data_IF_725542047207
#
_entry.id   IF_725542047207
#
_cell.length_a   1.000
_cell.length_b   1.000
_cell.length_c   1.000
_cell.angle_alpha   90.00
_cell.angle_beta   90.00
_cell.angle_gamma   90.00
#
_symmetry.space_group_name_H-M   'P 1'
#
loop_
_entity.id
_entity.type
_entity.pdbx_description
1 polymer ?
#
# COMPACT_ATOMS: atom_id res chain seq x y z
N UNK A 1 3.41 16.00 2.54
CA UNK A 1 4.74 15.26 1.12
C UNK A 1 3.65 14.85 -0.10
N UNK A 2 2.81 14.05 0.29
CA UNK A 2 1.73 13.91 -0.70
C UNK A 2 0.89 14.71 -1.33
N UNK A 3 0.16 15.32 -1.00
CA UNK A 3 0.13 16.21 -1.75
C UNK A 3 0.33 17.75 -2.24
N UNK A 4 1.98 17.27 -2.80
CA UNK A 4 2.48 18.64 -3.27
C UNK A 4 3.04 17.81 -4.40
N UNK A 5 2.93 16.59 -5.32
CA UNK A 5 3.12 15.90 -5.87
C UNK A 5 1.96 15.58 -6.63
N UNK A 6 1.83 16.82 -7.87
CA UNK A 6 0.75 16.14 -9.03
C UNK A 6 0.41 14.48 -9.70
N UNK A 7 1.99 14.24 -9.76
CA UNK A 7 2.17 12.39 -10.63
C UNK A 7 0.95 11.46 -9.80
N UNK A 8 1.23 11.66 -8.36
CA UNK A 8 0.41 10.61 -7.38
C UNK A 8 -0.89 10.33 -7.65
N UNK A 9 -1.70 11.68 -8.33
CA UNK A 9 -3.10 11.58 -8.50
C UNK A 9 -3.37 10.39 -9.50
N UNK A 10 -2.53 9.81 -10.13
CA UNK A 10 -2.53 9.58 -11.40
C UNK A 10 -3.24 8.03 -10.99
N UNK A 11 -2.07 7.47 -10.04
CA UNK A 11 -1.88 6.54 -9.21
C UNK A 11 -3.14 6.12 -8.40
N UNK A 12 -4.00 6.82 -7.87
CA UNK A 12 -4.88 6.88 -6.89
C UNK A 12 -5.93 6.11 -7.58
N UNK A 13 -6.27 4.63 -6.78
CA UNK A 13 -7.26 3.89 -7.46
C UNK A 13 -8.74 5.10 -7.30
N UNK A 14 -9.60 4.15 -8.07
CA UNK A 14 -11.03 4.57 -8.19
C UNK A 14 -11.77 4.93 -6.99
N UNK A 15 -11.30 3.91 -6.44
CA UNK A 15 -12.28 3.52 -4.62
C UNK A 15 -11.35 4.48 -3.94
N UNK A 16 -10.14 4.95 -4.51
CA UNK A 16 -9.46 6.05 -3.03
C UNK A 16 -8.04 5.17 -3.04
N UNK A 17 -6.95 5.94 -2.31
CA UNK A 17 -6.09 5.33 -1.73
C UNK A 17 -6.29 5.65 -0.10
N UNK A 18 -5.19 4.87 0.38
CA UNK A 18 -5.40 5.16 1.82
C UNK A 18 -3.91 5.04 2.18
N UNK A 19 -3.21 5.34 3.26
CA UNK A 19 -1.91 5.44 4.15
C UNK A 19 -2.24 4.99 5.57
N UNK A 20 -1.70 3.69 6.06
CA UNK A 20 -1.90 3.60 7.28
C UNK A 20 -0.64 2.66 8.12
N UNK A 21 -0.77 3.25 9.29
CA UNK A 21 0.95 2.87 9.81
C UNK A 21 0.14 2.05 11.28
N UNK A 22 0.77 1.08 11.58
CA UNK A 22 0.55 0.64 13.00
C UNK A 22 1.01 0.77 13.90
N UNK A 23 0.71 1.02 15.30
CA UNK A 23 1.70 0.61 16.50
C UNK A 23 2.21 -0.01 16.53
N UNK A 24 3.49 0.23 17.44
CA UNK A 24 4.41 -1.57 17.39
C UNK A 24 3.45 -2.39 18.40
N UNK A 25 3.51 -3.99 17.80
CA UNK A 25 3.40 -4.86 17.93
C UNK A 25 1.71 -4.65 17.93
N UNK A 26 0.72 -4.67 16.85
CA UNK A 26 -0.57 -4.78 16.81
C UNK A 26 -0.93 -5.58 16.68
N UNK A 27 -2.29 -6.03 17.14
CA UNK A 27 -2.88 -6.73 17.94
C UNK A 27 -4.31 -7.30 16.63
N UNK A 28 -5.02 -5.76 16.12
CA UNK A 28 -5.80 -5.92 15.09
C UNK A 28 -6.07 -4.89 14.37
N UNK A 29 -7.04 -3.98 13.44
CA UNK A 29 -6.80 -3.23 12.76
C UNK A 29 -7.31 -2.05 13.64
N UNK A 30 -7.76 -2.13 14.86
CA UNK A 30 -8.02 -0.92 16.21
C UNK A 30 -6.29 -0.52 16.33
N UNK A 31 -5.66 -1.07 15.99
CA UNK A 31 -4.02 -0.50 16.17
C UNK A 31 -3.46 0.06 14.95
N UNK A 32 -4.08 0.33 13.79
CA UNK A 32 -3.78 0.26 12.57
C UNK A 32 -4.35 2.15 12.19
N UNK A 33 -3.46 2.97 12.85
CA UNK A 33 -4.25 4.37 11.93
C UNK A 33 -3.94 4.78 10.42
N UNK A 34 -5.05 5.17 9.71
CA UNK A 34 -5.41 5.29 8.58
C UNK A 34 -6.72 6.74 8.10
N UNK A 35 -6.41 7.21 6.86
CA UNK A 35 -7.24 8.14 6.55
C UNK A 35 -8.59 7.89 6.57
N UNK A 36 -9.46 8.35 7.51
CA UNK A 36 -11.55 8.04 7.44
C UNK A 36 -11.74 8.63 5.87
N UNK A 37 -12.67 7.62 5.42
CA UNK A 37 -12.79 8.04 3.96
C UNK A 37 -11.87 7.81 2.98
N UNK A 38 -10.59 7.61 3.24
CA UNK A 38 -9.88 7.56 2.02
C UNK A 38 -9.17 8.66 1.46
N UNK A 39 -7.82 8.59 0.90
CA UNK A 39 -7.21 10.04 0.00
C UNK A 39 -8.12 10.14 -1.37
N UNK A 40 -8.23 10.70 -1.77
CA UNK A 40 -8.76 10.63 -3.54
C UNK A 40 -8.22 11.65 -4.22
N UNK A 41 -8.49 11.48 -5.48
CA UNK A 41 -7.86 12.50 -6.76
C UNK A 41 -9.20 12.96 -7.12
N UNK A 42 -9.29 14.39 -7.08
CA UNK A 42 -10.25 15.61 -7.32
C UNK A 42 -9.54 16.38 -8.80
N UNK A 43 -9.78 16.00 -9.75
CA UNK A 43 -9.35 16.84 -11.04
C UNK A 43 -7.53 16.82 -10.89
N UNK A 44 -7.05 15.80 -10.86
CA UNK A 44 -5.82 15.66 -10.66
C UNK A 44 -5.01 16.05 -8.97
N UNK A 45 -5.55 16.49 -8.14
CA UNK A 45 -5.10 16.40 -6.82
C UNK A 45 -5.04 16.00 -5.53
N UNK A 46 -4.84 15.42 -4.95
CA UNK A 46 -4.75 14.78 -3.90
C UNK A 46 -5.77 15.41 -3.08
N UNK A 47 -6.67 15.07 -2.61
CA UNK A 47 -7.48 15.52 -1.42
C UNK A 47 -7.25 14.39 -0.26
N UNK A 48 -6.96 14.48 1.24
CA UNK A 48 -6.97 14.00 2.17
C UNK A 48 -8.43 14.52 3.06
N UNK A 49 -9.18 13.90 3.31
CA UNK A 49 -10.53 14.40 4.12
C UNK A 49 -10.52 14.25 5.51
N UNK A 50 -9.01 14.10 5.81
CA UNK A 50 -9.09 14.67 7.61
C UNK A 50 -7.80 14.07 8.22
N UNK A 51 -7.80 14.04 9.42
CA UNK A 51 -6.89 13.40 9.79
C UNK A 51 -6.50 12.29 10.34
N UNK A 52 -5.45 11.12 11.13
CA UNK A 52 -5.78 9.71 10.70
C UNK A 52 -6.57 8.91 11.68
N UNK A 53 -7.50 8.18 11.91
CA UNK A 53 -7.90 7.89 12.93
C UNK A 53 -7.38 6.43 13.27
N UNK A 54 -7.20 5.49 14.40
CA UNK A 54 -6.86 4.07 14.39
C UNK A 54 -8.41 3.15 14.26
N UNK A 55 -8.30 2.15 13.57
CA UNK A 55 -9.49 1.41 12.87
C UNK A 55 -10.23 2.24 11.48
N UNK A 56 -9.84 2.94 11.11
CA UNK A 56 -10.19 3.74 9.61
C UNK A 56 -10.37 2.65 8.21
N UNK A 57 -9.60 2.09 8.21
CA UNK A 57 -9.10 1.18 7.15
C UNK A 57 -9.18 -0.24 6.89
N UNK A 58 -9.84 -1.11 6.74
CA UNK A 58 -10.12 -2.33 6.52
C UNK A 58 -9.00 -2.96 5.85
N UNK A 59 -8.96 -2.49 4.16
CA UNK A 59 -7.64 -2.99 3.40
C UNK A 59 -6.12 -2.92 3.61
N UNK A 60 -5.80 -1.51 4.12
CA UNK A 60 -4.34 -1.40 4.78
C UNK A 60 -4.24 -2.28 5.69
N UNK A 61 -4.99 -2.22 6.97
CA UNK A 61 -4.89 -2.37 7.85
C UNK A 61 -4.27 -4.29 7.87
N UNK A 62 -5.17 -4.81 7.40
CA UNK A 62 -5.29 -6.08 6.70
C UNK A 62 -3.39 -6.64 6.23
N UNK A 63 -3.52 -6.01 5.39
CA UNK A 63 -1.57 -5.80 4.58
C UNK A 63 -0.59 -5.68 5.99
N UNK A 64 -0.91 -4.53 6.46
CA UNK A 64 -0.44 -4.22 7.38
C UNK A 64 0.10 -4.92 8.64
N UNK A 65 -0.92 -6.03 8.86
CA UNK A 65 -1.07 -7.02 9.65
C UNK A 65 -0.52 -7.86 9.51
N UNK A 66 -0.72 -8.56 8.01
CA UNK A 66 -0.20 -9.86 7.79
C UNK A 66 1.50 -9.76 7.31
N UNK A 67 1.69 -8.75 7.14
CA UNK A 67 2.93 -8.30 6.59
C UNK A 67 3.81 -8.36 8.33
N UNK A 68 3.56 -7.84 9.15
CA UNK A 68 3.98 -7.63 10.44
C UNK A 68 3.94 -8.63 11.38
N UNK A 69 3.12 -9.64 11.50
CA UNK A 69 3.33 -11.07 11.88
C UNK A 69 4.98 -11.79 11.57
N UNK A 70 5.27 -11.66 10.56
CA UNK A 70 5.78 -12.06 9.78
C UNK A 70 7.28 -11.03 9.65
N UNK A 71 7.13 -10.10 9.74
CA UNK A 71 8.39 -8.97 9.85
C UNK A 71 7.66 -7.63 10.67
N UNK A 72 7.96 -8.00 12.06
CA UNK A 72 7.51 -6.69 12.96
C UNK A 72 7.89 -5.30 12.64
N UNK A 73 9.39 -5.26 11.53
CA UNK A 73 9.56 -4.01 11.31
C UNK A 73 8.67 -3.58 10.64
N UNK A 74 7.81 -3.59 9.65
CA UNK A 74 6.91 -3.16 9.09
C UNK A 74 5.73 -2.96 9.54
N UNK A 75 5.82 -1.55 9.43
CA UNK A 75 4.58 -1.18 9.99
C UNK A 75 3.38 -0.05 9.32
N UNK A 76 3.77 -0.10 8.16
CA UNK A 76 3.02 0.94 7.24
C UNK A 76 2.57 0.07 6.22
N UNK A 77 1.59 0.62 5.48
CA UNK A 77 1.52 0.83 3.90
C UNK A 77 0.73 1.61 3.40
N UNK A 78 0.41 1.63 1.93
CA UNK A 78 0.08 2.80 0.92
C UNK A 78 -0.50 1.96 -0.19
N UNK A 79 -1.56 2.25 -0.60
CA UNK A 79 -2.13 1.09 -1.85
C UNK A 79 -2.56 2.73 -2.77
N UNK A 80 -1.70 2.00 -3.76
CA UNK A 80 -1.76 2.10 -5.11
C UNK A 80 -3.25 1.62 -5.91
N UNK A 81 -3.19 2.21 -7.48
CA UNK A 81 -2.92 1.38 -8.40
C UNK A 81 -2.73 1.00 -9.25
N UNK A 82 -2.37 -0.53 -9.68
CA UNK A 82 -1.18 -1.00 -10.09
C UNK A 82 -1.01 -0.43 -11.74
N UNK A 83 0.09 -0.60 -12.17
CA UNK A 83 0.66 -0.38 -13.48
C UNK A 83 1.91 -0.66 -13.42
N UNK A 84 2.37 -1.32 -14.68
CA UNK A 84 3.71 -1.97 -15.28
C UNK A 84 4.72 -1.09 -15.41
N UNK A 85 4.45 0.18 -15.53
CA UNK A 85 5.90 0.98 -15.11
C UNK A 85 6.07 1.24 -13.85
N UNK A 86 5.09 1.54 -13.08
CA UNK A 86 5.52 1.16 -11.95
C UNK A 86 6.02 0.73 -11.09
N UNK A 87 5.79 -0.79 -11.41
CA UNK A 87 6.25 -2.37 -11.05
C UNK A 87 7.72 -2.54 -11.39
N UNK A 88 7.71 -2.01 -12.72
CA UNK A 88 8.70 -1.93 -13.66
C UNK A 88 10.04 -1.42 -13.12
N UNK A 89 9.95 0.06 -12.60
CA UNK A 89 10.63 1.30 -11.67
C UNK A 89 11.28 0.54 -10.26
N UNK A 90 9.77 -0.12 -9.69
CA UNK A 90 9.92 -0.78 -8.23
C UNK A 90 11.06 -1.58 -8.44
N UNK A 91 11.30 -3.04 -9.71
CA UNK A 91 12.21 -3.81 -10.06
C UNK A 91 13.59 -2.94 -9.87
N UNK A 92 13.75 -2.04 -10.91
CA UNK A 92 15.09 -1.43 -11.11
C UNK A 92 15.77 -0.71 -10.15
N UNK A 93 14.85 -0.15 -9.08
CA UNK A 93 15.33 0.29 -7.68
C UNK A 93 15.70 -0.90 -6.94
N UNK A 94 15.59 -1.93 -6.87
CA UNK A 94 15.83 -3.36 -6.81
C UNK A 94 14.57 -3.55 -5.47
N UNK A 95 13.59 -3.33 -5.52
CA UNK A 95 12.42 -3.85 -4.76
C UNK A 95 12.33 -5.21 -5.56
N UNK A 96 11.75 -6.04 -4.43
CA UNK A 96 10.93 -7.49 -4.42
C UNK A 96 9.56 -7.24 -4.92
N UNK A 97 9.05 -7.56 -6.07
CA UNK A 97 7.40 -8.03 -6.25
C UNK A 97 6.97 -8.70 -6.22
N UNK A 98 5.88 -8.85 -5.19
CA UNK A 98 5.06 -9.96 -5.16
C UNK A 98 3.62 -9.89 -5.92
N UNK A 99 3.41 -10.97 -6.54
CA UNK A 99 1.82 -10.79 -6.84
C UNK A 99 1.48 -11.69 -6.34
N UNK A 100 -0.42 -11.43 -5.69
CA UNK A 100 -0.97 -12.18 -5.28
C UNK A 100 -2.26 -12.54 -5.99
N UNK A 101 -3.18 -13.67 -5.55
CA UNK A 101 -4.24 -13.54 -6.09
C UNK A 101 -5.87 -12.27 -5.75
N UNK A 102 -6.35 -11.91 -6.46
CA UNK A 102 -7.19 -10.99 -6.35
C UNK A 102 -8.68 -11.26 -5.23
N UNK A 103 -8.34 -12.40 -5.13
CA UNK A 103 -9.55 -13.54 -4.34
C UNK A 103 -9.76 -12.86 -3.01
N UNK A 104 -10.25 -12.74 -2.27
CA UNK A 104 -10.81 -12.56 -0.54
C UNK A 104 -10.95 -13.17 -0.39
N UNK A 105 -11.00 -14.48 -0.34
CA UNK A 105 -11.44 -15.48 0.64
C UNK A 105 -10.35 -16.29 0.96
N UNK A 106 -10.38 -15.53 2.46
CA UNK A 106 -8.95 -15.75 3.59
C UNK A 106 -7.75 -14.98 2.64
N UNK A 107 -7.82 -13.91 2.31
CA UNK A 107 -6.80 -13.12 1.62
C UNK A 107 -5.52 -12.96 3.16
N UNK A 108 -5.97 -12.29 4.26
CA UNK A 108 -5.06 -11.85 5.08
C UNK A 108 -4.02 -13.49 5.40
N UNK A 109 -4.80 -14.29 5.71
CA UNK A 109 -3.66 -15.80 6.00
C UNK A 109 -3.35 -16.18 4.81
N UNK A 110 -3.52 -15.98 3.35
CA UNK A 110 -3.34 -16.12 2.33
C UNK A 110 -2.17 -15.39 1.99
N UNK A 111 -1.85 -14.00 2.49
CA UNK A 111 -0.68 -13.54 2.44
C UNK A 111 0.08 -13.53 3.25
N UNK A 112 -0.41 -13.40 4.61
CA UNK A 112 0.66 -14.35 5.95
C UNK A 112 1.03 -15.42 5.56
N UNK A 113 0.87 -16.48 4.69
CA UNK A 113 2.09 -17.95 4.52
C UNK A 113 2.35 -17.77 3.46
N UNK A 114 2.05 -16.51 3.16
CA UNK A 114 3.05 -16.45 1.34
C UNK A 114 3.92 -16.27 1.97
N UNK A 115 4.10 -15.05 2.95
CA UNK A 115 5.49 -13.75 3.53
C UNK A 115 6.27 -15.32 4.59
N UNK A 116 5.86 -15.92 5.16
CA UNK A 116 6.57 -17.05 5.81
C UNK A 116 7.35 -18.02 5.48
N UNK A 117 6.80 -18.03 3.88
CA UNK A 117 7.67 -18.66 3.12
C UNK A 117 8.88 -18.32 2.44
N UNK A 118 9.02 -16.77 2.77
CA UNK A 118 9.79 -16.20 2.00
C UNK A 118 11.13 -15.67 3.06
N UNK A 119 12.48 -15.65 2.66
CA UNK A 119 13.28 -14.94 3.46
C UNK A 119 13.13 -13.67 3.60
N UNK A 120 12.42 -12.78 3.07
CA UNK A 120 12.16 -11.78 3.40
C UNK A 120 10.76 -11.13 3.22
N UNK A 121 9.94 -10.24 3.64
CA UNK A 121 8.79 -10.09 3.03
C UNK A 121 8.65 -8.91 1.85
N UNK A 122 8.20 -8.99 1.03
CA UNK A 122 8.57 -7.79 -0.27
C UNK A 122 7.83 -6.91 0.17
N UNK A 123 8.69 -5.62 -0.22
CA UNK A 123 8.03 -4.45 -0.10
C UNK A 123 6.90 -3.54 -1.35
N UNK A 124 7.30 -4.55 -2.37
CA UNK A 124 5.85 -4.15 -3.57
C UNK A 124 5.19 -5.33 -3.14
N UNK A 125 3.57 -5.62 -3.26
CA UNK A 125 2.74 -6.47 -3.09
C UNK A 125 1.50 -6.40 -3.85
N UNK A 126 1.12 -6.77 -5.11
CA UNK A 126 0.23 -6.46 -6.12
C UNK A 126 -0.55 -7.11 -6.28
N UNK A 127 -1.86 -7.12 -6.90
CA UNK A 127 -2.56 -7.98 -7.50
C UNK A 127 -3.03 -7.07 -9.31
N UNK A 128 -3.49 -7.73 -9.70
CA UNK A 128 -4.13 -7.43 -11.02
C UNK A 128 -5.60 -7.26 -11.30
N UNK A 129 -6.21 -7.74 -9.81
CA UNK A 129 -7.66 -7.60 -9.91
C UNK A 129 -8.34 -8.50 -10.17
N UNK A 130 -9.67 -8.49 -10.03
CA UNK A 130 -10.36 -9.84 -10.48
C UNK A 130 -11.94 -8.75 -11.58
N UNK A 131 -13.12 -9.94 -11.73
CA UNK A 131 -14.18 -8.91 -12.14
C UNK A 131 -14.64 -8.58 -10.85
N UNK A 132 -15.19 -7.57 -11.01
CA UNK A 132 -15.58 -6.20 -9.98
C UNK A 132 -14.45 -6.07 -9.28
N UNK A 133 -13.19 -6.33 -9.18
CA UNK A 133 -11.95 -6.13 -8.45
C UNK A 133 -11.34 -5.00 -9.00
N UNK A 134 -10.79 -4.31 -8.33
CA UNK A 134 -9.80 -2.80 -9.30
C UNK A 134 -8.17 -3.62 -8.63
N UNK A 135 -7.54 -3.40 -9.29
CA UNK A 135 -5.96 -3.72 -9.64
C UNK A 135 -5.03 -2.75 -8.28
N UNK A 136 -4.73 -3.57 -7.60
CA UNK A 136 -4.35 -2.78 -6.46
C UNK A 136 -2.47 -3.25 -6.30
N UNK A 137 -1.83 -1.95 -5.98
CA UNK A 137 -0.41 -2.22 -5.04
C UNK A 137 0.01 -1.92 -3.61
N UNK A 138 0.64 -2.24 -3.34
CA UNK A 138 0.70 -2.06 -1.99
C UNK A 138 2.42 -1.90 -1.65
N UNK A 139 2.48 -0.69 -1.11
CA UNK A 139 3.80 -0.49 -1.04
C UNK A 139 4.17 -0.27 0.43
N UNK A 140 5.21 -1.56 1.31
CA UNK A 140 5.02 -1.66 2.53
C UNK A 140 6.30 -0.65 3.11
N UNK A 141 6.63 -0.77 4.42
CA UNK A 141 7.66 -0.11 5.17
C UNK A 141 7.49 0.12 6.74
N UNK A 142 8.36 0.65 7.61
CA UNK A 142 8.84 0.83 8.48
C UNK A 142 7.91 1.68 9.25
N UNK A 143 7.50 2.75 8.54
CA UNK A 143 6.41 3.57 9.11
C UNK A 143 5.89 4.58 7.55
N UNK A 144 5.00 5.27 7.70
CA UNK A 144 4.44 5.89 7.11
C UNK A 144 5.19 6.82 6.25
N UNK A 145 5.78 7.58 6.78
CA UNK A 145 7.78 8.39 5.90
C UNK A 145 7.88 7.64 5.07
N UNK A 146 8.84 6.17 4.99
CA UNK A 146 9.56 5.92 5.02
C UNK A 146 8.31 5.40 3.07
N UNK A 147 7.02 4.64 3.84
CA UNK A 147 6.39 4.69 2.69
C UNK A 147 5.92 5.76 1.52
N UNK A 148 5.66 6.74 2.09
CA UNK A 148 5.46 7.95 0.90
C UNK A 148 6.81 8.16 0.31
N UNK A 149 8.18 8.11 1.20
CA UNK A 149 9.16 8.55 0.01
C UNK A 149 9.81 7.64 -0.84
N UNK A 150 9.19 6.30 -0.70
CA UNK A 150 9.08 5.05 -1.56
C UNK A 150 8.29 5.31 -2.70
N UNK A 151 6.85 5.44 -2.12
CA UNK A 151 5.42 6.15 -3.45
C UNK A 151 6.02 6.95 -4.51
N UNK A 152 6.78 8.29 -3.70
CA UNK A 152 7.18 9.55 -4.71
C UNK A 152 8.32 9.29 -5.38
N UNK A 153 9.26 8.36 -5.09
CA UNK A 153 10.36 7.88 -5.90
C UNK A 153 9.56 7.16 -6.94
N UNK A 154 8.71 6.42 -6.61
CA UNK A 154 8.47 5.17 -7.86
C UNK A 154 7.71 5.78 -8.69
N UNK A 155 6.56 6.87 -8.49
CA UNK A 155 5.93 7.82 -9.01
C UNK A 155 6.73 8.63 -10.31
N UNK A 156 7.58 9.41 -9.92
CA UNK A 156 8.52 10.21 -10.20
C UNK A 156 9.20 9.90 -11.17
N UNK A 157 10.07 8.28 -10.82
CA UNK A 157 10.82 7.74 -11.49
C UNK A 157 9.87 7.34 -13.35
N UNK A 158 8.55 6.96 -13.02
CA UNK A 158 7.93 6.50 -14.14
C UNK A 158 7.50 7.69 -14.47
N UNK A 159 7.34 8.95 -14.27
CA UNK A 159 6.79 10.20 -14.65
C UNK A 159 7.98 10.82 -15.79
N UNK A 160 9.34 10.20 -15.10
CA UNK A 160 10.47 10.97 -15.88
C UNK A 160 11.00 9.89 -17.27
N UNK A 161 10.16 8.49 -17.11
CA UNK A 161 10.98 7.86 -17.95
C UNK A 161 9.57 8.10 -19.29
#
# INVERSE_FOLDING_TARGET
MLQTSDSIGTFVPNAGTNLGMARPSPVGPADVAAIPGRIHSVRGRIEVPGNPEFGASEHVSRMVLAANEVDPTIRAACNLRTDEQLLEAAREQGFETFAFDADYENRTERLRSAFETRATVPRIVYHEGAFGIEPITYVLGESAVSVVNVVIELVTAETDA
#
